data_IF_012263719465
#
_entry.id   IF_012263719465
#
_cell.length_a   1.000
_cell.length_b   1.000
_cell.length_c   1.000
_cell.angle_alpha   90.00
_cell.angle_beta   90.00
_cell.angle_gamma   90.00
#
_symmetry.space_group_name_H-M   'P 1'
#
loop_
_entity.id
_entity.type
_entity.pdbx_description
1 polymer ?
#
# COMPACT_ATOMS: atom_id res chain seq x y z
N UNK A 1 -13.28 -9.44 16.23
CA UNK A 1 -12.24 -9.42 16.40
C UNK A 1 -10.90 -9.24 17.48
N UNK A 2 -10.41 -9.43 17.77
CA UNK A 2 -9.20 -9.59 18.89
C UNK A 2 -8.00 -8.65 18.81
N UNK A 3 -7.62 -8.33 19.69
CA UNK A 3 -6.78 -6.51 19.78
C UNK A 3 -5.54 -6.88 20.47
N UNK A 4 -4.40 -7.37 19.13
CA UNK A 4 -2.93 -7.50 19.90
C UNK A 4 -2.77 -6.56 20.89
N UNK A 5 -2.04 -6.99 21.69
CA UNK A 5 -0.72 -6.50 22.72
C UNK A 5 0.46 -5.76 22.26
N UNK A 6 0.52 -4.38 21.84
CA UNK A 6 2.46 -4.08 21.58
C UNK A 6 2.57 -3.25 22.94
N UNK A 7 3.87 -3.80 23.03
CA UNK A 7 5.00 -2.75 24.29
C UNK A 7 5.35 -1.65 22.94
N UNK A 8 5.50 -0.58 23.59
CA UNK A 8 6.25 1.22 22.39
C UNK A 8 7.14 1.43 23.43
N UNK A 9 8.48 1.67 23.10
CA UNK A 9 9.29 2.37 24.05
C UNK A 9 9.39 3.85 23.53
N UNK A 10 9.78 4.45 24.52
CA UNK A 10 9.64 6.21 23.92
C UNK A 10 10.43 6.64 25.18
N UNK A 11 11.21 7.70 24.68
CA UNK A 11 12.18 8.05 25.97
C UNK A 11 11.26 8.76 27.21
N UNK A 12 11.78 8.77 28.33
CA UNK A 12 10.94 8.87 29.67
C UNK A 12 10.31 10.40 29.97
N UNK A 13 10.88 11.29 29.10
CA UNK A 13 10.12 12.43 28.90
C UNK A 13 9.41 12.71 27.91
N UNK A 14 9.24 12.06 26.73
CA UNK A 14 8.38 11.93 26.37
C UNK A 14 6.71 11.56 26.76
N UNK A 15 7.03 10.21 27.22
CA UNK A 15 6.48 9.23 28.27
C UNK A 15 5.34 10.23 29.49
N UNK A 16 6.08 10.71 30.06
CA UNK A 16 5.49 11.95 31.31
C UNK A 16 4.93 13.27 30.01
N UNK A 17 5.53 13.48 29.23
CA UNK A 17 4.09 14.94 28.58
C UNK A 17 3.21 13.76 28.03
N UNK A 18 3.25 12.70 27.47
CA UNK A 18 2.10 12.17 27.19
C UNK A 18 1.25 11.74 28.15
N UNK A 19 1.65 10.61 29.10
CA UNK A 19 0.39 10.68 30.14
C UNK A 19 -0.22 12.47 30.80
N UNK A 20 0.68 13.42 30.79
CA UNK A 20 0.51 14.79 31.40
C UNK A 20 -0.78 15.13 30.14
N UNK A 21 -0.94 14.48 28.91
CA UNK A 21 -1.40 15.21 28.18
C UNK A 21 -2.92 13.93 27.99
N UNK A 22 -3.23 13.12 28.87
CA UNK A 22 -4.09 12.31 28.79
C UNK A 22 -4.65 11.61 27.27
N UNK A 23 -2.70 11.57 26.05
CA UNK A 23 -3.18 11.08 25.09
C UNK A 23 -3.41 9.82 25.10
N UNK A 24 -4.25 9.23 23.92
CA UNK A 24 -5.00 7.95 24.22
C UNK A 24 -3.83 7.35 22.70
N UNK A 25 -2.16 6.68 23.29
CA UNK A 25 -1.22 6.19 22.76
C UNK A 25 -1.79 5.29 21.73
N UNK A 26 -2.91 4.32 22.30
CA UNK A 26 -2.95 2.82 21.42
C UNK A 26 -3.85 3.95 20.28
N UNK A 27 -4.30 4.32 20.24
CA UNK A 27 -5.11 4.85 18.76
C UNK A 27 -4.08 5.86 17.95
N UNK A 28 -2.95 6.77 18.70
CA UNK A 28 -2.19 7.16 18.12
C UNK A 28 -1.51 6.31 17.26
N UNK A 29 -1.10 5.20 17.82
CA UNK A 29 -0.21 4.31 17.01
C UNK A 29 -1.14 3.43 16.20
N UNK A 30 -1.70 3.26 16.61
CA UNK A 30 -2.76 2.50 15.57
C UNK A 30 -3.00 3.29 14.30
N UNK A 31 -3.55 4.34 14.25
CA UNK A 31 -3.24 4.99 13.25
C UNK A 31 -1.71 5.66 12.28
N UNK A 32 -0.60 5.68 13.22
CA UNK A 32 0.60 5.78 12.46
C UNK A 32 0.89 4.69 11.73
N UNK A 33 0.89 2.84 12.49
CA UNK A 33 1.22 1.76 12.15
C UNK A 33 0.14 1.95 10.55
N UNK A 34 -1.62 2.34 10.59
CA UNK A 34 -1.94 2.39 9.57
C UNK A 34 -1.11 2.99 8.14
N UNK A 35 -1.41 4.08 8.27
CA UNK A 35 -0.67 5.18 7.63
C UNK A 35 0.79 4.43 6.93
N UNK A 36 1.26 4.12 8.12
CA UNK A 36 2.84 3.30 7.61
C UNK A 36 2.24 2.38 6.53
N UNK A 37 1.71 1.53 6.74
CA UNK A 37 1.32 -0.03 6.38
C UNK A 37 0.92 0.79 4.78
N UNK A 38 -0.19 1.47 4.77
CA UNK A 38 -0.60 2.00 3.86
C UNK A 38 0.59 2.88 2.65
N UNK A 39 1.09 3.52 3.03
CA UNK A 39 2.44 3.68 2.33
C UNK A 39 3.32 2.85 1.79
N UNK A 40 3.46 1.75 2.66
CA UNK A 40 4.28 0.97 2.13
C UNK A 40 3.43 -0.20 1.13
N UNK A 41 2.38 -0.25 0.87
CA UNK A 41 1.40 -1.30 -0.16
C UNK A 41 1.82 -1.39 -1.20
N UNK A 42 1.82 0.19 -2.13
CA UNK A 42 2.25 0.26 -3.24
C UNK A 42 3.64 -0.39 -3.60
N UNK A 43 4.77 -0.29 -2.78
CA UNK A 43 5.86 -1.01 -2.95
C UNK A 43 5.61 -2.74 -2.72
N UNK A 44 5.30 -2.89 -1.75
CA UNK A 44 4.83 -4.75 -1.20
C UNK A 44 3.74 -4.59 -2.78
N UNK A 45 3.01 -4.24 -3.11
CA UNK A 45 2.30 -4.75 -4.24
C UNK A 45 3.39 -4.56 -5.39
N UNK A 46 4.01 -4.05 -5.85
CA UNK A 46 5.13 -3.53 -6.87
C UNK A 46 5.70 -5.05 -6.64
N UNK A 47 6.69 -5.38 -5.35
CA UNK A 47 7.69 -6.27 -5.21
C UNK A 47 6.95 -7.74 -5.56
N UNK A 48 5.20 -7.88 -5.51
CA UNK A 48 4.26 -8.79 -5.28
C UNK A 48 4.41 -9.35 -7.15
N UNK A 49 4.52 -8.60 -7.81
CA UNK A 49 4.40 -8.49 -8.93
C UNK A 49 5.54 -9.79 -9.93
N UNK A 50 4.75 -10.69 -10.37
CA UNK A 50 5.85 -11.97 -11.16
C UNK A 50 7.10 -11.23 -11.97
N UNK A 51 8.12 -11.40 -12.08
CA UNK A 51 8.92 -11.13 -12.96
C UNK A 51 8.61 -11.05 -14.19
N UNK A 52 8.67 -9.54 -15.01
CA UNK A 52 8.22 -9.44 -16.25
C UNK A 52 8.83 -10.03 -16.89
N UNK A 53 7.89 -10.84 -17.83
CA UNK A 53 8.76 -12.07 -18.86
C UNK A 53 8.65 -11.34 -19.77
N UNK A 54 9.74 -10.92 -20.56
CA UNK A 54 9.60 -10.15 -21.78
C UNK A 54 9.68 -8.65 -22.05
N UNK A 55 10.80 -7.76 -22.99
CA UNK A 55 10.79 -6.50 -23.32
C UNK A 55 9.47 -6.68 -24.10
N UNK A 56 8.11 -6.27 -24.26
CA UNK A 56 7.25 -5.78 -25.66
C UNK A 56 7.78 -4.48 -25.90
N UNK A 57 7.97 -4.24 -27.26
CA UNK A 57 7.87 -2.56 -27.93
C UNK A 57 6.36 -2.30 -27.35
N UNK A 58 6.32 -0.57 -27.24
CA UNK A 58 5.45 0.13 -27.56
C UNK A 58 4.54 0.18 -28.30
N UNK A 59 5.04 -0.48 -29.28
CA UNK A 59 4.32 -0.05 -30.88
C UNK A 59 3.56 -1.96 -30.87
N UNK A 60 3.98 -2.68 -30.00
CA UNK A 60 3.86 -4.11 -30.07
C UNK A 60 2.45 -4.16 -29.16
N UNK A 61 2.18 -3.35 -28.57
CA UNK A 61 1.40 -3.34 -27.45
C UNK A 61 -0.09 -2.67 -27.93
N UNK A 62 0.46 -0.97 -28.55
CA UNK A 62 -0.91 -0.55 -29.06
C UNK A 62 -2.04 -1.46 -29.75
N UNK A 63 -0.57 -2.26 -30.97
CA UNK A 63 -0.98 -2.83 -32.43
C UNK A 63 -1.97 -4.21 -31.56
N UNK A 64 -1.64 -4.71 -30.28
CA UNK A 64 -2.66 -5.62 -29.71
C UNK A 64 -3.69 -5.14 -29.31
N UNK A 65 -3.58 -3.87 -28.59
CA UNK A 65 -4.85 -3.41 -28.72
C UNK A 65 -5.46 -2.76 -29.12
N UNK A 66 -5.20 -2.07 -30.74
CA UNK A 66 -5.99 -2.18 -31.72
C UNK A 66 -6.66 -3.58 -32.24
N UNK A 67 -6.21 -4.79 -32.63
CA UNK A 67 -6.62 -5.53 -32.81
C UNK A 67 -7.63 -6.50 -31.99
N UNK A 68 -7.74 -6.18 -30.77
CA UNK A 68 -8.97 -6.49 -29.80
C UNK A 68 -9.73 -5.55 -29.97
N UNK A 69 -9.54 -3.99 -30.54
CA UNK A 69 -10.92 -3.06 -30.49
C UNK A 69 -11.50 -3.22 -31.75
N UNK A 70 -10.52 -3.73 -33.17
CA UNK A 70 -11.48 -4.21 -34.33
C UNK A 70 -12.17 -5.23 -33.94
N UNK A 71 -11.89 -6.47 -33.37
CA UNK A 71 -12.38 -7.32 -33.08
C UNK A 71 -13.77 -7.27 -32.35
N UNK A 72 -13.72 -6.51 -31.63
CA UNK A 72 -14.97 -6.02 -30.66
C UNK A 72 -15.82 -5.21 -31.54
N UNK A 73 -15.52 -4.60 -32.66
CA UNK A 73 -16.02 -3.21 -33.39
C UNK A 73 -16.53 -3.67 -34.55
N UNK A 74 -17.43 -4.71 -34.87
CA UNK A 74 -17.74 -4.66 -36.36
C UNK A 74 -19.58 -4.70 -35.71
N UNK A 75 -19.93 -3.99 -35.83
CA UNK A 75 -21.33 -3.29 -35.82
C UNK A 75 -22.00 -4.54 -37.45
N UNK A 76 -22.34 -5.12 -37.02
CA UNK A 76 -23.73 -5.72 -38.74
C UNK A 76 -24.25 -4.82 -39.09
#
# INVERSE_FOLDING_TARGET
MRIARLNVYVPDELADRVRSADVNVSAVVQAALAEELDRRATNAWLDALPPLRGRRSHEAAIQALDEVRDEFGEPS
#
